data_IF_290115273533
#
_entry.id   IF_290115273533
#
_cell.length_a   1.000
_cell.length_b   1.000
_cell.length_c   1.000
_cell.angle_alpha   90.00
_cell.angle_beta   90.00
_cell.angle_gamma   90.00
#
_symmetry.space_group_name_H-M   'P 1'
#
loop_
_entity.id
_entity.type
_entity.pdbx_description
1 polymer ?
#
# COMPACT_ATOMS: atom_id res chain seq x y z
N UNK A 1 13.96 -29.71 25.39
CA UNK A 1 13.57 -28.30 25.55
C UNK A 1 13.86 -27.47 24.95
N UNK A 2 12.99 -27.24 23.57
CA UNK A 2 13.44 -26.40 23.00
C UNK A 2 13.98 -24.96 23.36
N UNK A 3 14.75 -23.89 23.95
CA UNK A 3 14.36 -22.68 24.30
C UNK A 3 14.46 -21.93 22.69
N UNK A 4 12.88 -21.32 22.55
CA UNK A 4 12.32 -20.41 21.69
C UNK A 4 13.12 -19.13 22.17
N UNK A 5 14.19 -18.31 21.66
CA UNK A 5 14.49 -17.24 21.65
C UNK A 5 13.70 -16.23 20.91
N UNK A 6 12.53 -15.40 22.03
CA UNK A 6 12.27 -14.48 21.36
C UNK A 6 13.10 -13.63 20.79
N UNK A 7 13.40 -13.45 19.42
CA UNK A 7 14.23 -12.88 18.94
C UNK A 7 13.85 -11.55 19.04
N UNK A 8 14.14 -10.13 19.37
CA UNK A 8 14.10 -9.01 19.26
C UNK A 8 13.86 -8.45 18.12
N UNK A 9 12.86 -7.66 17.71
CA UNK A 9 12.46 -7.60 16.68
C UNK A 9 13.15 -6.17 15.62
N UNK A 10 14.41 -6.33 14.89
CA UNK A 10 15.63 -5.37 14.31
C UNK A 10 14.50 -4.04 14.18
N UNK A 11 13.59 -4.12 13.94
CA UNK A 11 12.95 -3.42 13.66
C UNK A 11 11.70 -3.07 13.96
N UNK A 12 11.12 -2.83 15.51
CA UNK A 12 10.42 -2.74 16.32
C UNK A 12 9.05 -1.51 15.87
N UNK A 13 9.38 -0.43 15.14
CA UNK A 13 9.24 0.88 15.08
C UNK A 13 8.26 0.39 13.64
N UNK A 14 8.73 -0.71 12.69
CA UNK A 14 8.40 -0.63 11.84
C UNK A 14 7.42 -1.57 11.29
N UNK A 15 6.56 -1.01 10.34
CA UNK A 15 5.25 -2.03 9.46
C UNK A 15 5.07 -1.98 8.54
N UNK A 16 5.25 -3.17 7.54
CA UNK A 16 4.72 -3.62 6.42
C UNK A 16 3.43 -3.53 6.33
N UNK A 17 3.43 -2.15 4.95
CA UNK A 17 1.82 -1.99 4.37
C UNK A 17 1.71 -2.87 3.16
N UNK A 18 2.60 -2.77 1.85
CA UNK A 18 2.65 -3.53 0.98
C UNK A 18 3.90 -3.72 0.09
N UNK A 19 4.17 -5.09 -0.29
CA UNK A 19 5.21 -5.46 -0.77
C UNK A 19 4.53 -6.15 -2.40
N UNK A 20 5.59 -6.05 -3.28
CA UNK A 20 5.89 -6.54 -4.23
C UNK A 20 7.42 -7.36 -4.73
N UNK A 21 7.01 -8.70 -4.80
CA UNK A 21 8.51 -9.19 -4.95
C UNK A 21 7.90 -10.22 -5.81
N UNK A 22 9.45 -10.16 -6.70
CA UNK A 22 9.40 -10.88 -8.21
C UNK A 22 9.80 -12.45 -7.47
N UNK A 23 8.63 -13.09 -8.39
CA UNK A 23 8.66 -14.64 -8.75
C UNK A 23 8.98 -15.42 -9.82
N UNK A 24 10.37 -14.49 -9.96
CA UNK A 24 11.23 -15.36 -11.32
C UNK A 24 12.30 -16.23 -10.67
N UNK A 25 12.17 -17.30 -11.24
CA UNK A 25 13.33 -18.33 -10.57
C UNK A 25 14.42 -18.21 -10.45
N UNK A 26 14.80 -16.81 -11.12
CA UNK A 26 16.38 -16.35 -10.99
C UNK A 26 16.26 -14.89 -10.19
N UNK A 27 15.25 -14.54 -9.70
CA UNK A 27 15.41 -13.39 -8.37
C UNK A 27 16.01 -12.65 -9.08
N UNK A 28 15.89 -11.64 -10.42
CA UNK A 28 16.74 -11.28 -10.83
C UNK A 28 16.15 -10.14 -11.26
N UNK A 29 15.01 -9.69 -10.32
CA UNK A 29 14.62 -8.44 -10.41
C UNK A 29 14.61 -7.61 -9.02
N UNK A 30 14.58 -6.27 -9.00
CA UNK A 30 14.12 -5.94 -7.49
C UNK A 30 12.82 -6.33 -6.74
N UNK A 31 12.76 -6.35 -5.76
CA UNK A 31 11.62 -6.26 -4.50
C UNK A 31 11.14 -5.15 -3.94
N UNK A 32 9.95 -4.82 -3.90
CA UNK A 32 9.39 -3.15 -3.86
C UNK A 32 8.71 -3.64 -2.27
N UNK A 33 9.09 -2.54 -1.17
CA UNK A 33 8.47 -2.56 0.15
C UNK A 33 7.60 -1.09 0.31
N UNK A 34 6.85 -0.96 1.11
CA UNK A 34 5.97 -0.13 1.43
C UNK A 34 6.21 -0.10 2.57
N UNK A 35 6.54 0.51 3.73
CA UNK A 35 6.49 -0.02 5.49
C UNK A 35 6.28 1.99 5.87
N UNK A 36 5.66 1.67 7.35
CA UNK A 36 5.48 2.76 8.06
C UNK A 36 6.65 2.84 9.28
N UNK A 37 7.28 3.70 9.43
CA UNK A 37 7.87 4.11 10.11
C UNK A 37 7.28 4.68 11.33
N UNK A 38 7.51 3.96 12.74
CA UNK A 38 6.81 5.35 13.81
C UNK A 38 5.61 5.57 13.69
N UNK A 39 4.86 4.68 13.17
CA UNK A 39 3.84 5.03 13.13
C UNK A 39 2.74 5.98 11.77
N UNK A 40 3.68 7.07 11.63
CA UNK A 40 3.61 7.99 10.52
C UNK A 40 4.35 8.46 9.58
N UNK A 41 5.58 7.69 9.65
CA UNK A 41 6.72 8.00 8.03
C UNK A 41 6.54 6.59 7.55
N UNK A 42 6.05 7.20 5.69
CA UNK A 42 5.81 6.00 4.42
C UNK A 42 6.94 6.02 3.96
N UNK A 43 7.52 5.08 3.56
CA UNK A 43 9.30 4.57 3.57
C UNK A 43 8.91 3.46 2.14
N UNK A 44 9.55 3.75 1.17
CA UNK A 44 9.81 3.08 0.28
C UNK A 44 10.80 2.47 0.36
N UNK A 45 11.35 0.85 -0.13
CA UNK A 45 11.98 0.29 0.41
C UNK A 45 12.14 -0.79 -0.93
N UNK A 46 13.81 -0.61 -1.41
CA UNK A 46 13.89 -1.36 -2.52
C UNK A 46 15.18 -2.61 -1.95
N UNK A 47 15.05 -3.20 -2.59
CA UNK A 47 15.79 -4.57 -2.29
C UNK A 47 16.88 -4.92 -3.70
N UNK A 48 17.96 -5.05 -3.84
CA UNK A 48 18.86 -5.43 -4.94
C UNK A 48 18.20 -7.03 -5.58
N UNK A 49 18.57 -7.93 -6.19
CA UNK A 49 17.94 -8.67 -6.85
C UNK A 49 18.86 -9.99 -5.94
N UNK A 50 18.52 -11.27 -5.90
CA UNK A 50 18.75 -12.29 -5.21
C UNK A 50 19.89 -12.04 -3.51
N UNK A 51 19.26 -10.79 -2.85
CA UNK A 51 19.42 -10.57 -1.32
C UNK A 51 19.26 -11.63 -0.47
N UNK A 52 17.66 -11.99 -1.49
CA UNK A 52 17.08 -13.19 0.13
C UNK A 52 16.44 -14.42 -1.29
N UNK A 53 17.23 -14.97 -1.53
CA UNK A 53 17.03 -15.83 -2.98
C UNK A 53 16.95 -16.98 -2.16
N UNK A 54 17.52 -17.53 -0.72
CA UNK A 54 17.96 -18.43 0.01
C UNK A 54 16.61 -18.27 1.11
N UNK A 55 16.13 -17.20 1.06
CA UNK A 55 14.95 -17.49 2.00
C UNK A 55 13.48 -17.39 1.58
N UNK A 56 12.68 -18.55 2.56
CA UNK A 56 11.77 -18.88 1.74
C UNK A 56 10.61 -17.66 1.30
N UNK A 57 9.63 -18.03 0.47
CA UNK A 57 8.91 -16.70 -0.46
C UNK A 57 7.82 -15.98 0.79
N UNK A 58 7.44 -17.05 1.41
CA UNK A 58 6.24 -16.65 2.79
C UNK A 58 7.01 -15.49 3.25
N UNK A 59 8.58 -15.72 3.85
CA UNK A 59 9.41 -15.05 4.88
C UNK A 59 9.80 -13.64 4.32
N UNK A 60 9.61 -13.47 2.91
CA UNK A 60 10.16 -12.43 1.99
C UNK A 60 9.06 -11.25 1.83
N UNK A 61 7.54 -11.77 2.03
CA UNK A 61 5.92 -11.27 2.07
C UNK A 61 5.55 -10.80 3.91
N UNK A 62 5.75 -11.83 4.66
CA UNK A 62 5.26 -11.57 5.82
C UNK A 62 6.35 -10.85 6.51
N UNK A 63 5.34 -9.37 6.72
CA UNK A 63 5.96 -8.30 7.83
C UNK A 63 6.94 -8.94 9.02
N UNK A 64 5.98 -9.75 9.41
CA UNK A 64 7.11 -10.11 10.92
C UNK A 64 8.68 -10.68 11.01
N UNK A 65 8.24 -11.35 9.73
CA UNK A 65 9.70 -12.13 9.21
C UNK A 65 10.88 -10.99 8.73
N UNK A 66 10.14 -10.61 8.07
CA UNK A 66 10.68 -9.72 6.90
C UNK A 66 11.31 -8.57 7.93
N UNK A 67 10.69 -8.11 8.79
CA UNK A 67 11.13 -6.74 9.49
C UNK A 67 12.13 -7.26 10.50
N UNK A 68 12.04 -8.52 11.06
CA UNK A 68 12.46 -9.20 12.72
C UNK A 68 14.25 -9.29 11.83
N UNK A 69 13.99 -9.78 10.59
CA UNK A 69 15.36 -11.27 10.34
C UNK A 69 15.98 -10.77 9.04
N UNK A 70 15.27 -10.19 8.24
CA UNK A 70 15.35 -10.31 6.74
C UNK A 70 16.20 -8.95 6.40
N UNK A 71 15.11 -7.76 6.55
CA UNK A 71 15.93 -6.69 6.46
C UNK A 71 16.84 -6.24 7.15
N UNK A 72 18.11 -5.15 6.91
CA UNK A 72 18.01 -4.27 7.73
C UNK A 72 18.05 -3.38 8.60
N UNK A 73 18.34 -3.02 9.95
CA UNK A 73 17.90 -1.80 10.81
C UNK A 73 17.59 -0.91 10.08
N UNK A 74 15.96 -0.21 10.03
CA UNK A 74 15.94 1.14 9.46
C UNK A 74 16.55 2.49 10.03
N UNK A 75 17.14 2.98 8.90
CA UNK A 75 18.11 4.08 8.81
C UNK A 75 17.45 5.45 9.56
N UNK A 76 17.79 5.93 10.76
CA UNK A 76 16.87 7.19 10.99
C UNK A 76 17.20 8.56 9.79
N UNK A 77 16.47 9.49 9.84
CA UNK A 77 16.25 10.62 9.36
C UNK A 77 15.07 11.03 7.95
N UNK A 78 15.72 11.82 7.65
CA UNK A 78 14.40 12.60 6.55
C UNK A 78 14.71 11.98 5.37
N UNK A 79 14.07 10.18 5.53
CA UNK A 79 14.26 9.91 3.99
C UNK A 79 12.69 9.61 3.25
N UNK A 80 12.73 9.04 2.10
CA UNK A 80 10.96 8.26 1.66
C UNK A 80 11.66 7.15 0.53
N UNK A 81 12.80 7.18 0.65
CA UNK A 81 13.06 6.28 -0.38
C UNK A 81 14.60 5.23 -0.27
N UNK A 82 14.92 3.60 0.12
CA UNK A 82 15.84 3.36 0.88
C UNK A 82 16.19 2.48 -0.53
N UNK A 83 17.60 2.08 -0.96
CA UNK A 83 17.77 0.79 -1.49
C UNK A 83 18.77 -0.32 -0.60
N UNK A 84 18.25 -0.92 -0.36
CA UNK A 84 18.51 -2.20 0.60
C UNK A 84 19.61 -3.34 -0.79
N UNK A 85 21.37 -2.77 -0.23
CA UNK A 85 22.27 -4.43 -1.08
C UNK A 85 23.05 -4.90 -0.22
N UNK A 86 23.44 -6.41 -1.12
CA UNK A 86 24.77 -6.75 -0.34
C UNK A 86 25.67 -6.20 -0.66
N UNK A 87 26.52 -6.10 0.24
CA UNK A 87 28.49 -5.62 0.36
C UNK A 87 28.69 -6.76 0.13
N UNK A 88 29.22 -6.80 -1.51
CA UNK A 88 30.51 -7.51 -2.05
C UNK A 88 31.94 -7.84 -1.21
N UNK A 89 32.03 -7.07 -0.22
CA UNK A 89 33.19 -7.33 0.43
C UNK A 89 33.13 -8.16 1.27
N UNK A 90 32.20 -7.70 2.18
CA UNK A 90 31.80 -8.44 3.71
C UNK A 90 30.62 -9.47 3.81
N UNK A 91 29.39 -8.78 2.72
CA UNK A 91 28.76 -10.35 2.37
C UNK A 91 27.52 -9.34 3.15
N UNK A 92 27.18 -8.50 4.09
CA UNK A 92 26.71 -7.61 5.03
C UNK A 92 24.98 -7.29 4.12
N UNK A 93 24.10 -7.32 4.65
CA UNK A 93 22.96 -6.44 3.84
C UNK A 93 22.79 -5.31 4.67
N UNK A 94 22.92 -4.56 3.96
CA UNK A 94 22.25 -2.74 4.46
C UNK A 94 21.74 -2.12 3.38
N UNK A 95 21.27 -0.83 4.24
CA UNK A 95 21.04 0.33 3.39
C UNK A 95 21.76 1.17 2.20
N UNK A 96 22.56 0.80 1.39
CA UNK A 96 23.52 1.51 0.42
C UNK A 96 22.83 2.72 0.09
N UNK A 97 21.81 2.51 -0.28
CA UNK A 97 21.65 4.19 -0.19
C UNK A 97 20.15 4.73 0.46
N UNK A 98 19.77 5.87 0.88
CA UNK A 98 18.58 6.33 1.44
C UNK A 98 18.50 7.95 0.76
N UNK A 99 17.26 8.11 0.02
CA UNK A 99 17.14 9.76 -0.43
C UNK A 99 15.60 10.06 0.02
N UNK A 100 15.21 11.57 -0.21
CA UNK A 100 14.28 12.43 0.17
C UNK A 100 13.70 12.54 -1.66
N UNK A 101 12.85 11.96 -1.60
CA UNK A 101 11.99 11.86 -3.07
C UNK A 101 10.79 12.47 -2.68
N UNK A 102 10.09 13.31 -4.30
CA UNK A 102 9.02 13.96 -4.58
C UNK A 102 8.15 13.14 -5.03
N UNK A 103 7.47 12.15 -4.65
CA UNK A 103 7.09 11.13 -5.62
C UNK A 103 5.46 11.66 -6.07
N UNK A 104 5.04 11.29 -7.56
CA UNK A 104 3.69 11.70 -8.38
C UNK A 104 2.31 11.73 -7.00
N UNK A 105 1.89 13.08 -7.40
CA UNK A 105 0.77 12.85 -6.41
C UNK A 105 -0.61 12.86 -7.24
N UNK A 106 -2.00 12.58 -6.70
CA UNK A 106 -3.08 12.99 -7.43
C UNK A 106 -2.82 14.57 -7.53
N UNK A 107 -3.25 14.55 -8.34
CA UNK A 107 -3.20 16.36 -8.77
C UNK A 107 -4.70 16.61 -9.06
N UNK A 108 -6.02 16.31 -9.58
CA UNK A 108 -7.28 16.51 -9.56
C UNK A 108 -7.92 16.89 -7.68
N UNK A 109 -7.57 17.02 -6.83
CA UNK A 109 -8.20 17.10 -5.76
C UNK A 109 -9.12 18.45 -5.75
N UNK A 110 -10.14 17.71 -6.39
CA UNK A 110 -11.70 18.39 -6.67
C UNK A 110 -12.60 18.07 -5.01
N UNK A 111 -11.85 17.50 -3.81
CA UNK A 111 -13.06 17.19 -2.72
C UNK A 111 -12.44 17.54 -1.80
N UNK A 112 -12.95 18.33 -0.69
CA UNK A 112 -12.39 19.30 0.10
C UNK A 112 -12.24 18.34 0.96
N UNK A 113 -12.62 16.94 1.71
CA UNK A 113 -12.30 16.23 2.53
C UNK A 113 -11.14 15.35 1.81
N UNK A 114 -10.11 15.95 2.73
CA UNK A 114 -8.85 15.03 2.59
C UNK A 114 -8.31 14.17 4.36
N UNK A 115 -8.37 13.12 3.81
CA UNK A 115 -7.75 11.57 4.82
C UNK A 115 -6.68 10.74 5.03
N UNK A 116 -5.78 10.83 5.86
CA UNK A 116 -5.01 10.00 5.97
C UNK A 116 -5.16 8.88 6.17
N UNK A 117 -4.47 7.81 5.45
CA UNK A 117 -4.52 6.82 5.25
C UNK A 117 -4.49 5.46 6.23
N UNK A 118 -3.67 6.15 7.15
CA UNK A 118 -3.37 5.34 8.41
C UNK A 118 -4.47 5.54 9.73
N UNK A 119 -5.24 6.17 9.39
CA UNK A 119 -6.48 6.45 9.97
C UNK A 119 -7.85 5.85 10.12
N UNK A 120 -7.49 4.86 8.52
CA UNK A 120 -7.93 3.73 8.22
C UNK A 120 -7.94 2.40 9.06
N UNK A 121 -9.25 1.36 9.60
CA UNK A 121 -9.16 0.41 9.97
C UNK A 121 -9.32 -0.29 8.66
N UNK A 122 -8.47 -1.82 8.23
CA UNK A 122 -8.81 -2.51 7.43
C UNK A 122 -9.37 -3.45 7.99
N UNK A 123 -10.28 -3.95 7.09
CA UNK A 123 -11.66 -4.95 7.20
C UNK A 123 -11.28 -6.17 6.71
N UNK A 124 -10.92 -6.26 5.03
CA UNK A 124 -10.93 -6.89 4.02
C UNK A 124 -10.54 -6.26 3.12
N UNK A 125 -9.36 -7.16 2.66
CA UNK A 125 -8.50 -7.38 1.55
C UNK A 125 -9.23 -8.13 0.10
N UNK A 126 -9.32 -6.98 -1.15
CA UNK A 126 -10.23 -7.38 -2.09
C UNK A 126 -9.11 -7.63 -3.44
N UNK A 127 -8.41 -6.75 -3.16
CA UNK A 127 -7.31 -7.11 -4.79
C UNK A 127 -6.06 -5.87 -3.91
N UNK A 128 -4.79 -6.31 -4.74
CA UNK A 128 -3.58 -5.25 -4.51
C UNK A 128 -4.31 -3.60 -4.86
N UNK A 129 -4.14 -2.76 -3.60
CA UNK A 129 -3.93 -1.38 -3.75
C UNK A 129 -6.07 -1.26 -3.33
N UNK A 130 -6.64 -2.28 -3.32
CA UNK A 130 -8.14 -2.14 -3.39
C UNK A 130 -8.88 -2.99 -1.65
N UNK A 131 -9.08 -2.43 -0.87
CA UNK A 131 -9.62 -2.96 0.46
C UNK A 131 -10.91 -2.30 1.41
N UNK A 132 -12.04 -2.93 1.77
CA UNK A 132 -12.94 -2.46 2.59
C UNK A 132 -11.96 -1.90 4.09
N UNK A 133 -12.30 -0.99 4.36
CA UNK A 133 -12.03 0.07 5.42
C UNK A 133 -12.78 0.56 6.16
N UNK A 134 -12.97 0.79 7.49
CA UNK A 134 -14.01 2.23 8.02
C UNK A 134 -12.95 3.38 8.34
N UNK A 135 -13.80 4.29 8.46
CA UNK A 135 -12.93 5.56 9.22
C UNK A 135 -14.42 5.99 10.13
N UNK A 136 -13.82 7.06 11.33
CA UNK A 136 -14.71 7.18 11.90
C UNK A 136 -15.92 8.13 11.38
N UNK A 137 -14.85 9.01 10.81
CA UNK A 137 -15.74 10.56 9.54
C UNK A 137 -16.65 9.96 8.01
N UNK A 138 -16.09 8.61 7.95
CA UNK A 138 -16.69 8.35 6.55
C UNK A 138 -18.25 7.57 7.10
N UNK A 139 -19.18 7.46 6.40
CA UNK A 139 -19.90 6.64 6.50
C UNK A 139 -20.91 6.25 7.82
N UNK A 140 -20.60 7.40 8.52
CA UNK A 140 -21.08 6.93 9.95
C UNK A 140 -20.36 5.72 10.68
N UNK A 141 -18.70 5.57 9.79
CA UNK A 141 -18.39 4.47 10.47
C UNK A 141 -18.25 3.03 10.18
N UNK A 142 -19.04 3.04 8.94
CA UNK A 142 -19.69 2.24 8.34
C UNK A 142 -18.14 1.79 7.33
N UNK A 143 -18.34 0.52 6.58
CA UNK A 143 -17.51 -0.23 5.64
C UNK A 143 -17.68 0.92 3.79
N UNK A 144 -16.16 1.42 3.73
CA UNK A 144 -16.25 1.92 2.46
C UNK A 144 -15.16 1.34 1.80
N UNK A 145 -15.33 1.10 0.52
CA UNK A 145 -14.10 0.82 -0.83
C UNK A 145 -13.44 2.01 -0.92
N UNK A 146 -11.71 1.78 -0.69
CA UNK A 146 -10.59 2.35 -0.68
C UNK A 146 -10.04 1.73 -1.80
N UNK A 147 -9.30 2.53 -2.81
CA UNK A 147 -8.26 2.26 -3.92
C UNK A 147 -7.13 3.58 -3.69
N UNK A 148 -6.42 2.38 -3.12
CA UNK A 148 -4.77 3.03 -2.78
C UNK A 148 -3.72 2.93 -4.09
N UNK A 149 -3.12 3.66 -4.25
CA UNK A 149 -2.22 3.99 -5.22
C UNK A 149 -0.94 3.56 -4.51
N UNK A 150 -0.70 2.02 -4.01
CA UNK A 150 1.02 1.86 -3.32
C UNK A 150 1.49 2.34 -3.84
N UNK A 151 1.97 2.52 -5.10
CA UNK A 151 3.37 2.39 -5.47
C UNK A 151 3.28 3.78 -6.54
N UNK A 152 4.27 4.50 -6.63
CA UNK A 152 4.95 5.93 -6.79
C UNK A 152 4.05 5.71 -8.67
N UNK A 153 3.81 4.67 -9.43
CA UNK A 153 4.03 4.13 -10.53
C UNK A 153 2.54 4.00 -11.13
N UNK A 154 1.75 4.00 -9.83
CA UNK A 154 0.15 3.59 -9.59
C UNK A 154 -1.02 4.89 -9.60
N UNK A 155 -0.07 5.96 -9.33
CA UNK A 155 -0.76 7.66 -9.37
C UNK A 155 -1.67 7.74 -10.55
N UNK A 156 -1.36 7.55 -11.79
CA UNK A 156 -1.83 7.63 -12.97
C UNK A 156 -3.43 7.07 -12.75
N UNK A 157 -3.10 5.36 -12.59
CA UNK A 157 -4.47 5.04 -12.50
C UNK A 157 -5.71 5.75 -11.64
N UNK A 158 -5.15 6.33 -10.01
CA UNK A 158 -5.87 7.21 -9.47
C UNK A 158 -6.56 8.65 -10.03
N UNK A 159 -5.26 9.22 -10.72
CA UNK A 159 -5.69 10.05 -11.38
C UNK A 159 -7.10 10.37 -11.97
N UNK A 160 -7.08 9.73 -12.94
CA UNK A 160 -7.66 8.90 -13.83
C UNK A 160 -9.24 8.92 -13.59
N UNK A 161 -9.05 7.64 -12.73
CA UNK A 161 -10.36 7.27 -11.53
C UNK A 161 -10.79 8.16 -10.64
N UNK A 162 -10.25 9.70 -10.07
CA UNK A 162 -10.59 10.66 -9.69
C UNK A 162 -11.57 11.77 -10.48
N UNK A 163 -11.04 11.66 -11.68
CA UNK A 163 -11.10 12.72 -12.81
C UNK A 163 -12.68 11.98 -12.93
N UNK A 164 -13.10 11.17 -13.50
CA UNK A 164 -13.89 10.48 -13.86
C UNK A 164 -15.59 10.70 -12.77
N UNK A 165 -14.79 10.16 -11.65
CA UNK A 165 -15.95 10.97 -10.25
C UNK A 165 -15.94 12.07 -10.44
N UNK A 166 -15.47 12.82 -10.24
CA UNK A 166 -15.55 13.97 -10.48
C UNK A 166 -16.91 14.79 -11.52
N UNK A 167 -16.86 14.17 -12.94
CA UNK A 167 -17.55 14.11 -14.11
C UNK A 167 -18.87 13.31 -13.81
N UNK A 168 -18.57 12.43 -12.90
CA UNK A 168 -20.30 11.86 -12.87
C UNK A 168 -20.63 11.96 -11.22
N UNK A 169 -20.15 12.98 -10.54
CA UNK A 169 -20.48 13.49 -8.94
C UNK A 169 -21.89 14.30 -8.84
N UNK A 170 -22.97 14.16 -8.59
CA UNK A 170 -24.11 14.46 -8.33
C UNK A 170 -24.98 14.43 -9.66
N UNK A 171 -24.22 13.16 -10.45
CA UNK A 171 -25.30 12.26 -11.71
C UNK A 171 -26.24 10.79 -10.89
N UNK A 172 -25.96 10.71 -9.90
CA UNK A 172 -26.54 9.48 -9.52
C UNK A 172 -25.95 7.91 -10.05
N UNK A 173 -24.74 8.72 -10.72
CA UNK A 173 -23.73 7.06 -11.44
C UNK A 173 -22.89 6.72 -10.32
N UNK A 174 -22.74 6.25 -10.25
CA UNK A 174 -21.69 4.75 -9.60
C UNK A 174 -21.54 5.20 -7.77
N UNK A 175 -20.68 4.22 -7.91
CA UNK A 175 -20.41 4.75 -5.77
C UNK A 175 -20.26 6.49 -5.57
N UNK A 176 -20.72 6.77 -4.47
CA UNK A 176 -20.49 7.78 -3.96
C UNK A 176 -19.19 8.23 -3.91
N UNK A 177 -18.58 9.58 -4.26
CA UNK A 177 -16.87 9.46 -3.99
C UNK A 177 -16.73 10.11 -2.62
N UNK A 178 -16.26 9.86 -1.72
CA UNK A 178 -16.15 10.81 -0.25
C UNK A 178 -14.56 10.80 0.55
N UNK A 179 -13.91 11.27 -0.57
CA UNK A 179 -12.68 12.18 -0.19
C UNK A 179 -11.37 11.74 -0.83
N UNK A 180 -10.05 12.48 -0.79
CA UNK A 180 -8.88 12.27 -1.22
C UNK A 180 -7.99 11.51 -0.05
N UNK A 181 -7.38 10.57 -0.01
CA UNK A 181 -6.78 10.03 0.68
C UNK A 181 -5.16 10.27 0.78
N UNK A 182 -4.54 10.54 1.87
CA UNK A 182 -2.88 10.60 2.04
C UNK A 182 -2.42 9.45 2.85
N UNK A 183 -1.00 9.83 2.18
CA UNK A 183 0.19 8.77 2.93
C UNK A 183 0.38 9.36 4.05
N UNK A 184 0.11 9.13 5.00
CA UNK A 184 0.04 9.85 6.26
C UNK A 184 0.07 11.40 6.41
N UNK A 185 0.20 12.15 7.21
CA UNK A 185 -0.32 13.62 7.40
C UNK A 185 0.61 14.40 6.60
N UNK A 186 1.43 14.40 6.07
CA UNK A 186 2.27 15.37 4.92
C UNK A 186 2.85 14.33 3.53
N UNK A 187 1.41 13.34 3.39
CA UNK A 187 1.91 12.58 2.35
C UNK A 187 1.20 13.30 0.82
N UNK A 188 1.74 12.48 -0.03
CA UNK A 188 0.94 12.67 -1.05
C UNK A 188 -0.65 11.95 -1.56
N UNK A 189 -1.33 12.80 -2.38
CA UNK A 189 -2.55 12.35 -2.24
C UNK A 189 -1.97 10.97 -3.11
N UNK A 190 -2.95 9.64 -2.88
CA UNK A 190 -2.75 8.08 -3.06
C UNK A 190 -3.79 7.48 -3.37
N UNK A 191 -5.09 7.99 -2.64
CA UNK A 191 -6.43 6.92 -2.70
C UNK A 191 -7.26 8.04 -2.72
N UNK A 192 -8.39 7.05 -3.16
CA UNK A 192 -9.86 7.70 -2.80
C UNK A 192 -10.92 6.92 -2.43
N UNK A 193 -11.87 7.01 -1.08
CA UNK A 193 -12.26 5.96 -0.89
C UNK A 193 -14.07 6.45 -1.65
N UNK A 194 -14.60 5.10 -1.62
CA UNK A 194 -16.10 5.44 -1.97
C UNK A 194 -17.11 4.63 -1.28
N UNK A 195 -18.09 5.07 -1.18
CA UNK A 195 -19.31 4.03 -0.19
C UNK A 195 -19.28 2.92 -1.34
N UNK A 196 -19.39 1.76 -0.31
CA UNK A 196 -19.90 0.41 -0.78
C UNK A 196 -20.73 0.41 -2.14
N UNK A 197 -20.11 -0.11 -3.33
CA UNK A 197 -21.26 -0.26 -4.26
C UNK A 197 -22.46 -1.19 -3.78
N UNK A 198 -23.54 -0.95 -3.32
CA UNK A 198 -24.81 -1.74 -3.48
C UNK A 198 -24.98 -2.73 -4.62
N UNK A 199 -24.28 -3.87 -4.65
CA UNK A 199 -24.45 -4.71 -5.55
C UNK A 199 -25.57 -5.60 -5.09
N UNK A 200 -26.29 -5.29 -6.12
CA UNK A 200 -27.30 -6.27 -6.47
C UNK A 200 -27.23 -6.89 -6.18
N UNK A 201 -27.53 -8.50 -5.74
CA UNK A 201 -26.76 -9.54 -5.76
C UNK A 201 -26.46 -10.24 -7.16
N UNK A 202 -25.26 -10.06 -7.74
CA UNK A 202 -24.78 -10.76 -8.98
C UNK A 202 -24.95 -11.98 -9.34
N UNK A 203 -25.52 -12.75 -8.37
CA UNK A 203 -25.65 -13.94 -8.34
C UNK A 203 -26.92 -14.17 -8.45
N UNK A 204 -28.19 -13.30 -9.06
CA UNK A 204 -29.41 -13.10 -9.59
C UNK A 204 -29.29 -13.64 -11.27
N UNK A 205 -29.22 -14.56 -11.72
CA UNK A 205 -29.48 -14.29 -13.05
C UNK A 205 -30.13 -13.68 -13.74
N UNK A 206 -31.46 -13.02 -13.23
CA UNK A 206 -32.12 -12.18 -13.90
C UNK A 206 -31.56 -10.92 -14.01
N UNK A 207 -30.58 -10.69 -13.84
CA UNK A 207 -29.73 -8.95 -13.91
C UNK A 207 -28.36 -8.95 -14.72
N UNK A 208 -27.97 -10.20 -15.52
CA UNK A 208 -27.16 -10.43 -15.89
C UNK A 208 -28.27 -9.92 -17.82
N UNK A 209 -28.87 -9.84 -18.09
CA UNK A 209 -29.87 -9.92 -19.20
C UNK A 209 -29.97 -8.19 -19.11
N UNK A 210 -29.61 -7.28 -18.32
CA UNK A 210 -29.80 -5.89 -18.26
C UNK A 210 -28.77 -5.24 -18.53
N UNK A 211 -27.53 -5.83 -18.14
CA UNK A 211 -26.10 -5.45 -18.41
C UNK A 211 -25.66 -5.42 -20.15
N UNK A 212 -26.36 -6.71 -21.14
CA UNK A 212 -26.01 -6.48 -22.34
C UNK A 212 -26.43 -5.82 -22.94
N UNK A 213 -27.01 -4.55 -22.84
CA UNK A 213 -27.71 -2.86 -23.81
C UNK A 213 -27.20 -2.20 -23.72
N UNK A 214 -26.15 -1.99 -23.24
CA UNK A 214 -25.16 -0.80 -23.56
C UNK A 214 -23.60 -1.71 -23.99
#
# INVERSE_FOLDING_TARGET
MSTTLVLGTKNPNVRLLECLTTMDEDDTKDSDYRCVVDGHHVKYVTTAPGIFCDEPEGDRNYGPTLLSRLLPTFPGGDWNQGRVAKDPSTGDISFVTTEKVTFPSVKNVWHPLLLNELDFTEQEYLHPGVHIATHPDLNEGGPVVIKVANWPWEVGSNEIETTAYQWINGHGIGPRFLGHVTEGKKGRVVASPSNMCKVRDMRDPTTLRAARKF
#
